data_IF_920032909986
#
_entry.id   IF_920032909986
#
_cell.length_a   1.000
_cell.length_b   1.000
_cell.length_c   1.000
_cell.angle_alpha   90.00
_cell.angle_beta   90.00
_cell.angle_gamma   90.00
#
_symmetry.space_group_name_H-M   'P 1'
#
loop_
_entity.id
_entity.type
_entity.pdbx_description
1 polymer ?
#
# COMPACT_ATOMS: atom_id res chain seq x y z
N UNK A 1 -39.44 -41.75 -8.86
CA UNK A 1 -37.91 -41.69 -8.64
C UNK A 1 -37.32 -40.50 -9.43
N UNK A 2 -37.33 -39.51 -8.57
CA UNK A 2 -36.80 -38.10 -9.02
C UNK A 2 -35.23 -38.03 -9.77
N UNK A 3 -35.36 -37.43 -10.91
CA UNK A 3 -34.19 -37.29 -11.69
C UNK A 3 -33.32 -36.21 -11.01
N UNK A 4 -31.97 -36.62 -10.95
CA UNK A 4 -30.61 -35.36 -10.10
C UNK A 4 -30.95 -34.18 -11.53
N UNK A 5 -31.37 -33.28 -10.63
CA UNK A 5 -31.24 -32.10 -11.73
C UNK A 5 -30.51 -30.99 -11.53
N UNK A 6 -29.47 -31.43 -10.03
CA UNK A 6 -28.20 -30.96 -9.32
C UNK A 6 -27.21 -30.67 -10.44
N UNK A 7 -26.82 -31.98 -11.28
CA UNK A 7 -25.53 -32.41 -12.09
C UNK A 7 -25.65 -30.92 -13.43
N UNK A 8 -26.11 -30.59 -13.91
CA UNK A 8 -27.06 -29.23 -14.67
C UNK A 8 -25.74 -28.02 -14.64
N UNK A 9 -25.62 -27.96 -13.09
CA UNK A 9 -25.58 -26.26 -12.98
C UNK A 9 -23.72 -26.45 -12.77
N UNK A 10 -23.50 -27.03 -12.15
CA UNK A 10 -22.21 -27.31 -11.67
C UNK A 10 -21.23 -27.41 -13.08
N UNK A 11 -21.67 -28.11 -14.15
CA UNK A 11 -21.40 -28.21 -15.65
C UNK A 11 -21.30 -26.91 -16.16
N UNK A 12 -22.13 -26.04 -15.83
CA UNK A 12 -22.06 -24.91 -16.66
C UNK A 12 -21.00 -23.96 -15.93
N UNK A 13 -20.25 -24.09 -14.45
CA UNK A 13 -19.97 -23.08 -14.05
C UNK A 13 -18.36 -24.22 -13.98
N UNK A 14 -18.25 -25.02 -14.48
CA UNK A 14 -17.21 -25.88 -14.92
C UNK A 14 -16.50 -26.00 -16.24
N UNK A 15 -17.38 -25.59 -16.95
CA UNK A 15 -17.14 -25.50 -18.60
C UNK A 15 -16.19 -23.90 -18.47
N UNK A 16 -17.17 -23.00 -17.72
CA UNK A 16 -16.89 -21.40 -17.46
C UNK A 16 -15.50 -21.43 -17.02
N UNK A 17 -15.00 -22.30 -16.15
CA UNK A 17 -13.82 -22.06 -15.40
C UNK A 17 -12.62 -22.82 -16.34
N UNK A 18 -13.23 -23.53 -17.08
CA UNK A 18 -12.71 -24.43 -18.09
C UNK A 18 -12.54 -23.08 -18.93
N UNK A 19 -13.16 -22.49 -19.85
CA UNK A 19 -12.63 -21.78 -20.70
C UNK A 19 -12.02 -20.23 -20.43
N UNK A 20 -11.63 -20.27 -19.34
CA UNK A 20 -10.46 -19.40 -18.98
C UNK A 20 -9.05 -19.96 -19.07
N UNK A 21 -9.01 -21.04 -19.23
CA UNK A 21 -7.86 -21.64 -19.31
C UNK A 21 -7.04 -21.02 -20.89
N UNK A 22 -5.64 -20.68 -20.46
CA UNK A 22 -4.66 -20.10 -21.36
C UNK A 22 -5.01 -18.78 -21.66
N UNK A 23 -6.23 -17.85 -20.84
CA UNK A 23 -5.80 -16.50 -20.71
C UNK A 23 -4.60 -15.83 -20.51
N UNK A 24 -4.51 -14.42 -20.53
CA UNK A 24 -3.00 -14.11 -19.93
C UNK A 24 -3.17 -13.62 -18.21
N UNK A 25 -2.64 -14.14 -17.76
CA UNK A 25 -2.58 -13.65 -16.62
C UNK A 25 -1.31 -12.09 -16.02
N UNK A 26 -1.88 -11.20 -15.71
CA UNK A 26 -0.90 -10.09 -15.27
C UNK A 26 -1.27 -9.76 -13.71
N UNK A 27 -0.15 -8.67 -13.46
CA UNK A 27 0.19 -8.60 -12.30
C UNK A 27 -0.60 -6.91 -12.44
N UNK A 28 -0.64 -6.66 -10.75
CA UNK A 28 -1.33 -5.36 -10.50
C UNK A 28 -0.75 -4.21 -11.48
N UNK A 29 0.42 -4.01 -12.10
CA UNK A 29 0.90 -3.11 -12.63
C UNK A 29 0.89 -3.26 -14.40
N UNK A 30 0.48 -4.39 -14.84
CA UNK A 30 0.24 -4.80 -16.15
C UNK A 30 1.39 -5.80 -16.87
N UNK A 31 2.02 -6.50 -15.51
CA UNK A 31 3.46 -6.78 -15.90
C UNK A 31 2.82 -8.32 -16.31
N UNK A 32 3.07 -9.16 -17.43
CA UNK A 32 2.61 -10.66 -17.88
C UNK A 32 2.89 -11.41 -16.74
N UNK A 33 2.69 -12.55 -16.06
CA UNK A 33 2.92 -13.56 -15.43
C UNK A 33 2.78 -14.77 -16.04
N UNK A 34 2.08 -15.14 -17.16
CA UNK A 34 1.94 -16.26 -17.82
C UNK A 34 0.31 -16.45 -18.26
N UNK A 35 0.31 -18.01 -18.44
CA UNK A 35 -1.07 -18.27 -19.05
C UNK A 35 -1.61 -19.18 -17.98
N UNK A 36 -3.01 -19.22 -17.84
CA UNK A 36 -3.86 -19.78 -17.27
C UNK A 36 -3.78 -21.39 -17.34
N UNK A 37 -3.45 -21.98 -16.40
CA UNK A 37 -3.69 -23.81 -16.80
C UNK A 37 -5.22 -24.22 -16.00
N UNK A 38 -4.96 -23.76 -14.94
CA UNK A 38 -6.43 -24.28 -13.80
C UNK A 38 -6.93 -23.17 -12.72
N UNK A 39 -7.97 -23.15 -12.94
CA UNK A 39 -8.66 -22.20 -11.73
C UNK A 39 -9.72 -23.03 -10.75
N UNK A 40 -8.80 -22.91 -9.36
CA UNK A 40 -9.30 -23.34 -8.58
C UNK A 40 -10.63 -22.80 -7.94
N UNK A 41 -11.92 -23.83 -7.36
CA UNK A 41 -13.13 -22.42 -7.22
C UNK A 41 -14.21 -23.64 -5.88
N UNK A 42 -14.74 -22.66 -5.56
CA UNK A 42 -16.08 -23.21 -4.50
C UNK A 42 -17.03 -22.58 -4.87
N UNK A 43 -18.21 -23.80 -4.76
CA UNK A 43 -19.84 -23.17 -4.98
C UNK A 43 -20.60 -22.59 -3.43
N UNK A 44 -20.44 -21.85 -3.39
CA UNK A 44 -21.75 -21.62 -1.75
C UNK A 44 -23.52 -21.34 -2.66
N UNK A 45 -24.19 -21.88 -2.20
CA UNK A 45 -25.70 -21.72 -2.29
C UNK A 45 -25.79 -20.58 -0.67
N UNK A 46 -26.21 -19.45 -1.33
CA UNK A 46 -26.81 -18.44 -0.27
C UNK A 46 -28.52 -17.85 -0.83
N UNK A 47 -29.49 -17.97 -0.10
CA UNK A 47 -30.39 -17.27 -0.32
C UNK A 47 -31.07 -17.45 -1.78
N UNK A 48 -30.74 -19.10 -2.21
CA UNK A 48 -31.35 -19.47 -3.76
C UNK A 48 -30.30 -18.71 -5.20
N UNK A 49 -29.00 -18.19 -5.01
CA UNK A 49 -28.37 -17.75 -5.56
C UNK A 49 -27.16 -18.84 -5.34
N UNK A 50 -26.46 -19.10 -6.52
CA UNK A 50 -25.28 -19.47 -6.57
C UNK A 50 -23.93 -18.55 -6.67
N UNK A 51 -23.19 -18.60 -5.56
CA UNK A 51 -22.04 -17.96 -5.39
C UNK A 51 -20.72 -18.81 -6.02
N UNK A 52 -20.15 -18.43 -6.86
CA UNK A 52 -18.81 -18.66 -7.12
C UNK A 52 -17.77 -18.47 -6.43
N UNK A 53 -16.83 -18.86 -5.70
CA UNK A 53 -15.89 -18.26 -4.97
C UNK A 53 -14.80 -19.01 -5.83
N UNK A 54 -13.52 -18.16 -6.39
CA UNK A 54 -12.46 -18.94 -6.88
C UNK A 54 -11.42 -18.57 -5.69
N UNK A 55 -10.88 -20.09 -5.41
CA UNK A 55 -10.15 -20.36 -4.26
C UNK A 55 -8.56 -20.14 -4.67
N UNK A 56 -7.91 -20.31 -5.78
CA UNK A 56 -6.47 -20.21 -6.68
C UNK A 56 -6.51 -20.40 -7.74
N UNK A 57 -5.71 -19.92 -8.45
CA UNK A 57 -5.38 -19.98 -10.55
C UNK A 57 -3.94 -20.59 -10.10
N UNK A 58 -3.80 -21.63 -11.16
CA UNK A 58 -2.53 -21.88 -11.43
C UNK A 58 -1.98 -21.46 -12.68
N UNK A 59 -1.02 -20.66 -13.07
CA UNK A 59 -0.16 -20.36 -14.22
C UNK A 59 0.92 -21.23 -14.69
N UNK A 60 1.13 -20.87 -15.82
CA UNK A 60 2.02 -21.63 -16.62
C UNK A 60 3.18 -20.26 -17.44
N UNK A 61 4.19 -20.15 -17.28
CA UNK A 61 5.60 -19.02 -17.94
C UNK A 61 6.79 -20.18 -18.64
N UNK A 62 6.60 -20.27 -19.56
CA UNK A 62 8.02 -20.94 -20.32
C UNK A 62 7.90 -22.62 -19.17
N UNK A 63 7.11 -23.24 -19.20
CA UNK A 63 6.86 -24.47 -18.80
C UNK A 63 6.95 -24.93 -17.18
N UNK A 64 7.11 -23.99 -16.82
CA UNK A 64 7.05 -23.29 -14.94
C UNK A 64 5.79 -23.39 -14.62
N UNK A 65 5.02 -23.67 -13.95
CA UNK A 65 4.01 -23.25 -13.17
C UNK A 65 4.44 -22.65 -11.94
N UNK A 66 3.51 -21.76 -11.74
CA UNK A 66 3.33 -20.98 -10.37
C UNK A 66 1.77 -21.01 -9.56
N UNK A 67 1.51 -21.00 -8.70
CA UNK A 67 0.30 -21.41 -8.18
C UNK A 67 -0.18 -20.31 -7.01
N UNK A 68 -1.03 -19.40 -7.25
CA UNK A 68 -1.09 -18.25 -6.58
C UNK A 68 -3.11 -18.31 -6.13
N UNK A 69 -2.68 -18.25 -4.38
CA UNK A 69 -3.99 -18.58 -3.43
C UNK A 69 -5.15 -17.38 -3.49
N UNK A 70 -6.35 -17.60 -3.67
CA UNK A 70 -6.97 -16.14 -3.14
C UNK A 70 -7.32 -15.80 -1.32
N UNK A 71 -5.78 -17.06 -0.66
CA UNK A 71 -5.85 -16.07 0.49
C UNK A 71 -4.51 -15.48 0.44
N UNK A 72 -3.77 -15.43 -0.87
CA UNK A 72 -2.66 -14.46 -0.59
C UNK A 72 -2.47 -13.48 -1.93
N UNK A 73 -3.86 -13.56 -2.95
CA UNK A 73 -4.01 -12.99 -4.31
C UNK A 73 -5.25 -12.58 -4.18
N UNK A 74 -5.79 -11.55 -4.85
CA UNK A 74 -6.91 -10.79 -4.90
C UNK A 74 -6.83 -11.60 -6.45
N UNK A 75 -7.44 -12.23 -7.11
CA UNK A 75 -7.82 -12.69 -8.46
C UNK A 75 -9.12 -11.89 -9.14
N UNK A 76 -8.78 -11.34 -9.86
CA UNK A 76 -10.40 -10.72 -11.07
C UNK A 76 -10.25 -11.04 -12.13
N UNK A 77 -10.89 -11.67 -12.95
CA UNK A 77 -11.29 -11.82 -14.39
C UNK A 77 -11.95 -10.40 -14.96
N UNK A 78 -11.57 -10.28 -15.76
CA UNK A 78 -11.95 -8.89 -16.94
C UNK A 78 -12.33 -9.25 -18.14
N UNK A 79 -13.19 -8.44 -18.82
CA UNK A 79 -13.77 -9.38 -20.13
C UNK A 79 -12.87 -9.10 -20.96
N UNK A 80 -12.11 -8.72 -21.06
CA UNK A 80 -10.69 -8.73 -22.15
C UNK A 80 -10.19 -10.17 -22.13
N UNK A 81 -10.25 -10.83 -22.17
CA UNK A 81 -9.50 -12.29 -21.48
C UNK A 81 -8.47 -12.19 -20.90
N UNK A 82 -8.35 -11.39 -19.97
CA UNK A 82 -7.04 -11.65 -19.19
C UNK A 82 -7.36 -11.62 -17.83
N UNK A 83 -6.52 -12.02 -16.84
CA UNK A 83 -6.74 -12.60 -15.44
C UNK A 83 -5.97 -11.50 -14.44
N UNK A 84 -6.26 -10.68 -13.87
CA UNK A 84 -5.97 -10.05 -12.81
C UNK A 84 -5.09 -10.78 -11.72
N UNK A 85 -3.90 -10.93 -11.22
CA UNK A 85 -3.37 -11.48 -9.95
C UNK A 85 -3.01 -10.18 -8.96
N UNK A 86 -3.59 -9.81 -8.38
CA UNK A 86 -2.82 -8.74 -7.65
C UNK A 86 -2.42 -9.36 -6.30
N UNK A 87 -1.20 -9.40 -5.65
CA UNK A 87 -1.14 -9.38 -4.46
C UNK A 87 -1.73 -8.37 -3.79
N UNK A 88 -2.45 -8.91 -2.44
CA UNK A 88 -3.09 -7.44 -1.90
C UNK A 88 -2.07 -6.90 -1.60
N UNK A 89 -1.95 -5.76 -2.18
CA UNK A 89 -1.00 -4.74 -2.41
C UNK A 89 -1.31 -4.11 -1.41
N UNK A 90 -0.71 -4.18 -0.36
CA UNK A 90 -0.65 -3.89 1.26
C UNK A 90 -1.33 -2.12 1.11
N UNK A 91 -2.34 -2.16 1.73
CA UNK A 91 -3.11 -0.64 1.86
C UNK A 91 -2.58 0.10 3.06
N UNK A 92 -1.89 -0.61 3.87
CA UNK A 92 -0.91 0.12 4.49
C UNK A 92 0.55 0.63 3.50
N UNK A 93 1.07 0.20 2.68
CA UNK A 93 2.23 0.46 1.98
C UNK A 93 1.22 1.89 0.82
N UNK A 94 0.18 1.50 0.12
CA UNK A 94 -0.48 2.86 -0.46
C UNK A 94 -0.94 3.99 0.76
N UNK A 95 -1.09 3.52 1.75
CA UNK A 95 -1.81 4.70 2.60
C UNK A 95 -0.31 5.36 3.09
N UNK A 96 0.77 4.78 3.45
CA UNK A 96 1.94 5.53 3.50
C UNK A 96 2.17 6.19 2.30
N UNK A 97 1.97 5.70 1.36
CA UNK A 97 2.88 6.47 0.04
C UNK A 97 2.07 7.98 -0.29
N UNK A 98 0.49 7.76 0.42
CA UNK A 98 -0.18 8.90 -0.25
C UNK A 98 -0.01 10.39 0.86
N UNK A 99 0.22 9.82 2.37
CA UNK A 99 0.90 10.31 3.85
C UNK A 99 2.06 11.19 2.99
N UNK A 100 2.84 10.69 2.48
CA UNK A 100 4.24 11.08 2.90
C UNK A 100 3.89 12.01 1.21
N UNK A 101 3.61 11.91 0.35
CA UNK A 101 3.22 12.87 -0.45
C UNK A 101 2.57 13.65 -0.24
N UNK A 102 1.58 13.57 0.46
CA UNK A 102 0.32 14.54 1.34
C UNK A 102 1.36 15.54 2.40
N UNK A 103 2.66 14.87 3.02
CA UNK A 103 3.38 15.56 3.93
C UNK A 103 4.16 16.26 3.18
N UNK A 104 5.00 15.90 1.64
CA UNK A 104 5.97 16.77 0.97
C UNK A 104 4.95 17.87 0.44
N UNK A 105 3.83 17.93 0.08
CA UNK A 105 3.44 19.34 -0.35
C UNK A 105 3.01 20.34 0.96
N UNK A 106 2.64 19.96 1.88
CA UNK A 106 2.06 20.64 2.95
C UNK A 106 3.52 21.34 2.89
N UNK A 107 4.86 20.80 3.01
CA UNK A 107 5.91 21.13 3.38
C UNK A 107 6.35 22.17 2.55
N UNK A 108 6.25 21.90 1.07
CA UNK A 108 6.37 22.47 0.38
C UNK A 108 5.93 24.08 0.17
N UNK A 109 4.26 24.02 1.17
CA UNK A 109 3.47 25.24 0.69
C UNK A 109 4.33 25.98 2.13
N UNK A 110 4.62 25.42 3.08
CA UNK A 110 4.98 25.85 4.38
C UNK A 110 6.61 26.82 4.34
N UNK A 111 7.34 26.50 3.11
CA UNK A 111 8.15 26.63 2.82
C UNK A 111 8.52 28.27 2.08
N UNK A 112 7.17 28.10 1.56
CA UNK A 112 6.33 29.04 0.23
C UNK A 112 6.00 30.52 1.04
N UNK A 113 5.21 29.97 2.32
CA UNK A 113 5.07 31.41 3.50
C UNK A 113 6.34 31.33 4.33
N UNK A 114 6.93 31.02 4.70
CA UNK A 114 8.24 31.16 5.45
C UNK A 114 9.52 32.26 4.23
N UNK A 115 9.52 32.11 3.00
CA UNK A 115 9.77 33.12 1.91
C UNK A 115 9.33 34.31 2.03
N UNK A 116 7.63 34.24 2.25
CA UNK A 116 7.03 34.86 1.80
C UNK A 116 7.04 36.42 2.50
N UNK A 117 6.92 35.91 4.44
CA UNK A 117 7.48 36.43 5.34
C UNK A 117 8.80 36.97 5.69
N UNK A 118 9.83 36.12 4.63
CA UNK A 118 11.27 36.80 4.90
C UNK A 118 11.49 38.18 4.26
N UNK A 119 10.26 37.90 2.98
CA UNK A 119 10.72 38.95 1.58
C UNK A 119 9.62 40.36 2.14
N UNK A 120 8.80 39.75 3.37
CA UNK A 120 7.98 40.92 4.05
C UNK A 120 9.10 42.00 4.88
N UNK A 121 9.19 40.99 5.87
CA UNK A 121 10.35 41.43 6.31
C UNK A 121 11.86 42.93 5.80
N UNK A 122 12.71 42.23 4.55
CA UNK A 122 13.29 42.87 3.55
C UNK A 122 12.58 44.12 3.51
N UNK A 123 11.37 43.91 2.61
CA UNK A 123 10.22 45.12 2.29
C UNK A 123 10.01 46.21 3.53
N UNK A 124 10.13 45.87 4.54
CA UNK A 124 10.24 46.46 5.79
C UNK A 124 11.24 47.43 5.95
N UNK A 125 12.38 46.25 5.94
CA UNK A 125 13.54 47.33 6.57
C UNK A 125 13.82 47.75 5.57
N UNK A 126 13.98 48.01 4.26
CA UNK A 126 14.51 48.84 3.06
C UNK A 126 12.93 50.33 3.30
N UNK A 127 12.09 50.00 3.43
CA UNK A 127 11.35 51.36 3.75
C UNK A 127 11.49 51.66 4.54
N UNK A 128 11.68 51.34 6.14
CA UNK A 128 12.25 52.15 7.20
C UNK A 128 13.71 52.72 6.74
N UNK A 129 14.72 52.16 6.32
CA UNK A 129 16.00 52.98 6.03
C UNK A 129 15.27 54.41 4.94
N UNK A 130 14.69 54.31 4.12
CA UNK A 130 14.45 54.92 3.10
C UNK A 130 13.08 56.10 3.50
N UNK A 131 13.09 55.97 5.11
CA UNK A 131 12.03 56.87 5.04
C UNK A 131 10.64 57.38 5.04
N UNK A 132 9.82 56.01 4.59
CA UNK A 132 8.84 56.11 3.60
C UNK A 132 7.63 55.90 4.80
N UNK A 133 6.92 56.60 4.60
CA UNK A 133 5.48 56.11 5.11
C UNK A 133 4.71 55.00 4.69
N UNK A 134 4.65 54.39 5.51
CA UNK A 134 3.19 53.13 5.46
C UNK A 134 2.32 53.24 6.16
N UNK A 135 1.72 52.73 5.38
CA UNK A 135 -0.04 51.97 6.19
C UNK A 135 0.06 50.88 6.92
N UNK A 136 0.28 51.11 7.93
CA UNK A 136 0.63 50.14 8.95
C UNK A 136 0.13 49.17 9.35
N UNK A 137 -1.29 49.59 8.90
CA UNK A 137 -2.80 48.56 9.16
C UNK A 137 -2.64 47.99 7.95
N UNK A 138 -2.63 48.36 6.79
CA UNK A 138 -1.97 47.12 5.39
C UNK A 138 -0.95 45.83 5.94
N UNK A 139 0.26 46.60 6.19
CA UNK A 139 1.17 45.35 6.53
C UNK A 139 0.72 44.65 7.22
N UNK A 140 0.35 44.81 8.77
CA UNK A 140 -0.25 44.00 10.08
C UNK A 140 -0.94 43.26 9.65
N UNK A 141 -2.37 43.64 8.63
CA UNK A 141 -2.70 42.55 7.60
C UNK A 141 -2.48 41.38 7.57
N UNK A 142 -1.58 41.36 6.24
CA UNK A 142 -0.66 40.76 4.89
C UNK A 142 0.01 40.04 6.18
N UNK A 143 0.99 40.20 7.31
CA UNK A 143 1.69 39.57 8.61
C UNK A 143 0.72 38.91 9.19
N UNK A 144 -0.36 39.29 9.39
CA UNK A 144 -1.14 38.31 10.19
C UNK A 144 -1.96 37.16 9.62
N UNK A 145 -2.04 37.29 8.17
CA UNK A 145 -2.86 36.80 7.07
C UNK A 145 -1.71 35.18 6.73
N UNK A 146 -0.17 35.48 6.45
CA UNK A 146 0.55 34.61 5.92
C UNK A 146 1.06 34.42 7.86
N UNK A 147 0.94 34.74 8.86
CA UNK A 147 1.42 33.97 10.69
C UNK A 147 0.50 33.00 10.47
N UNK A 148 -1.06 33.59 10.37
CA UNK A 148 -1.69 32.40 10.07
C UNK A 148 -1.62 30.85 9.26
N UNK A 149 -1.67 31.24 8.07
CA UNK A 149 -1.58 30.39 7.06
C UNK A 149 -0.25 29.25 7.26
N UNK A 150 1.08 30.19 7.94
CA UNK A 150 2.12 29.30 8.24
C UNK A 150 1.56 28.34 9.50
N UNK A 151 0.81 29.30 10.84
CA UNK A 151 0.44 27.99 11.43
C UNK A 151 -0.85 27.01 11.22
N UNK A 152 -1.40 27.53 10.62
CA UNK A 152 -2.21 26.24 9.67
C UNK A 152 -1.54 25.01 9.17
N UNK A 153 -0.51 24.87 8.38
CA UNK A 153 0.62 24.38 7.56
C UNK A 153 1.28 23.80 8.69
N UNK A 154 1.85 24.28 9.35
CA UNK A 154 2.60 23.58 10.58
C UNK A 154 1.75 22.73 11.24
N UNK A 155 0.39 22.48 11.73
CA UNK A 155 -0.29 22.15 12.50
C UNK A 155 -1.02 21.00 11.14
N UNK A 156 -0.88 21.53 10.27
CA UNK A 156 -1.18 19.99 8.97
C UNK A 156 0.22 18.89 8.85
N UNK A 157 1.33 19.38 8.84
CA UNK A 157 2.57 18.85 8.99
C UNK A 157 2.53 18.01 10.34
N UNK A 158 2.84 18.18 11.37
CA UNK A 158 2.15 17.96 12.75
C UNK A 158 1.34 16.48 12.84
N UNK A 159 -0.23 16.62 12.18
CA UNK A 159 -0.52 15.26 11.97
C UNK A 159 -0.34 14.40 11.18
N UNK A 160 0.44 14.77 10.20
CA UNK A 160 0.98 14.23 8.98
C UNK A 160 2.12 13.31 9.99
N UNK A 161 2.63 13.68 10.05
CA UNK A 161 4.29 13.55 11.40
C UNK A 161 3.92 12.33 12.35
N UNK A 162 2.85 12.83 12.58
CA UNK A 162 1.99 11.97 13.95
C UNK A 162 1.27 10.70 13.37
N UNK A 163 0.29 10.75 11.80
CA UNK A 163 0.15 9.30 11.78
C UNK A 163 0.88 8.45 11.02
N UNK A 164 2.37 8.91 10.19
CA UNK A 164 3.61 7.98 10.05
C UNK A 164 4.11 7.60 11.09
N UNK A 165 4.32 8.35 12.08
CA UNK A 165 4.72 7.63 13.06
C UNK A 165 3.91 6.66 13.72
N UNK A 166 2.33 6.69 14.10
CA UNK A 166 1.88 5.48 14.12
C UNK A 166 1.81 4.00 12.98
N UNK A 167 1.83 4.87 12.16
CA UNK A 167 2.24 3.45 11.18
C UNK A 167 3.83 2.74 11.46
N UNK A 168 5.10 3.78 11.67
CA UNK A 168 5.68 3.13 12.34
C UNK A 168 5.53 1.91 12.99
N UNK A 169 4.81 2.40 14.13
CA UNK A 169 4.33 1.64 15.49
C UNK A 169 3.86 0.09 14.90
N UNK A 170 2.85 0.42 13.83
CA UNK A 170 2.01 -0.63 13.11
C UNK A 170 2.91 -1.88 12.54
N UNK A 171 3.95 -1.25 11.93
CA UNK A 171 4.79 -2.12 11.23
C UNK A 171 5.77 -2.43 12.52
N UNK A 172 6.06 -2.13 12.99
CA UNK A 172 7.01 -2.71 14.27
C UNK A 172 6.09 -3.93 15.04
N UNK A 173 5.26 -3.81 15.20
CA UNK A 173 4.05 -4.79 15.63
C UNK A 173 4.39 -6.26 14.99
N UNK A 174 3.82 -5.65 13.11
CA UNK A 174 3.96 -6.71 12.89
C UNK A 174 5.65 -6.90 12.44
N UNK A 175 6.06 -6.65 12.31
CA UNK A 175 7.71 -7.47 11.84
C UNK A 175 7.77 -8.23 13.49
N UNK A 176 7.35 -7.68 14.44
CA UNK A 176 7.78 -8.33 15.88
C UNK A 176 7.06 -9.84 15.71
N UNK A 177 5.72 -9.87 15.34
CA UNK A 177 5.28 -11.19 15.14
C UNK A 177 5.60 -12.14 14.16
N UNK A 178 6.36 -11.58 12.92
CA UNK A 178 6.67 -12.38 11.84
C UNK A 178 8.13 -13.15 12.54
N UNK A 179 8.59 -11.92 13.09
CA UNK A 179 10.34 -12.18 13.29
C UNK A 179 9.72 -13.84 14.56
N UNK A 180 9.00 -14.00 15.36
CA UNK A 180 8.44 -14.88 16.07
C UNK A 180 8.33 -16.30 15.15
N UNK A 181 7.49 -15.98 14.45
CA UNK A 181 7.30 -17.06 13.13
C UNK A 181 8.60 -17.35 12.43
N UNK A 182 9.23 -16.38 12.34
CA UNK A 182 10.00 -16.70 11.31
C UNK A 182 11.29 -17.81 12.42
N UNK A 183 11.12 -17.19 13.56
CA UNK A 183 12.30 -17.84 14.61
C UNK A 183 12.02 -18.87 14.98
N UNK A 184 10.47 -19.37 15.11
CA UNK A 184 10.53 -20.95 15.37
C UNK A 184 10.72 -21.49 14.17
N UNK A 185 9.77 -21.27 12.92
CA UNK A 185 10.24 -21.99 11.35
C UNK A 185 12.06 -22.06 11.23
N UNK A 186 13.11 -21.15 11.70
CA UNK A 186 13.78 -21.03 11.71
C UNK A 186 15.15 -22.61 12.38
N UNK A 187 13.98 -22.43 13.79
CA UNK A 187 14.71 -23.68 15.14
C UNK A 187 14.77 -25.09 13.97
N UNK A 188 13.15 -25.32 13.95
CA UNK A 188 12.88 -26.44 12.93
C UNK A 188 13.55 -26.64 11.70
N UNK A 189 13.83 -25.72 11.06
CA UNK A 189 14.94 -25.87 9.98
C UNK A 189 16.85 -26.51 10.34
N UNK A 190 16.77 -26.05 12.02
CA UNK A 190 18.24 -26.19 12.07
C UNK A 190 18.49 -28.22 12.51
N UNK A 191 17.23 -28.20 13.18
CA UNK A 191 17.14 -29.41 13.71
C UNK A 191 16.79 -30.63 12.92
N UNK A 192 16.32 -29.77 11.28
CA UNK A 192 15.82 -30.55 10.05
C UNK A 192 14.86 -31.46 9.82
N UNK A 193 14.03 -31.11 10.79
CA UNK A 193 11.60 -30.91 10.59
C UNK A 193 11.29 -30.57 9.73
N UNK A 194 12.05 -29.88 9.03
CA UNK A 194 11.45 -28.64 7.98
C UNK A 194 10.71 -29.23 6.79
N UNK A 195 9.74 -29.22 6.79
CA UNK A 195 8.89 -29.68 5.34
C UNK A 195 9.23 -28.79 4.07
N UNK A 196 8.54 -29.36 2.81
CA UNK A 196 9.16 -28.54 1.52
C UNK A 196 7.89 -27.58 1.92
N UNK A 197 7.01 -27.15 2.48
CA UNK A 197 5.90 -25.89 2.21
C UNK A 197 6.70 -25.40 3.31
N UNK A 198 6.96 -25.40 4.59
CA UNK A 198 7.44 -24.64 5.77
C UNK A 198 8.82 -24.17 5.03
N UNK A 199 9.37 -24.69 4.50
CA UNK A 199 10.77 -23.88 3.93
C UNK A 199 10.44 -22.92 2.82
N UNK A 200 9.64 -22.89 1.87
CA UNK A 200 8.93 -21.94 1.14
C UNK A 200 8.43 -21.00 2.37
N UNK A 201 7.88 -20.82 3.20
CA UNK A 201 7.13 -20.36 4.30
C UNK A 201 8.20 -19.50 4.67
N UNK A 202 9.38 -20.28 5.12
CA UNK A 202 10.67 -19.90 6.19
C UNK A 202 11.25 -18.57 4.99
N UNK A 203 11.20 -18.97 3.60
CA UNK A 203 12.02 -17.64 2.55
C UNK A 203 10.92 -16.41 2.49
N UNK A 204 9.55 -16.88 2.75
CA UNK A 204 8.58 -15.60 1.77
C UNK A 204 8.67 -14.76 3.82
N UNK A 205 9.08 -15.39 4.74
CA UNK A 205 8.64 -14.66 5.83
C UNK A 205 9.84 -13.85 6.07
N UNK A 206 11.32 -14.38 5.44
CA UNK A 206 12.19 -13.59 5.66
C UNK A 206 12.35 -12.40 4.62
N UNK A 207 11.82 -12.51 3.33
CA UNK A 207 11.23 -11.41 2.32
C UNK A 207 10.65 -10.52 2.62
N UNK A 208 9.53 -10.77 4.02
CA UNK A 208 8.55 -10.17 4.28
C UNK A 208 9.05 -9.11 4.86
N UNK A 209 10.07 -9.88 6.11
CA UNK A 209 10.43 -9.19 6.93
C UNK A 209 11.77 -8.02 6.34
N UNK A 210 12.21 -8.47 5.53
CA UNK A 210 13.24 -7.43 5.00
C UNK A 210 12.50 -6.34 4.60
N UNK A 211 11.16 -6.36 3.35
CA UNK A 211 10.34 -5.68 2.79
C UNK A 211 9.72 -4.76 3.93
N UNK A 212 9.39 -5.22 5.25
CA UNK A 212 9.28 -4.32 6.50
C UNK A 212 9.65 -3.61 6.70
N UNK A 213 11.25 -4.01 7.31
CA UNK A 213 12.23 -3.14 7.69
C UNK A 213 12.65 -1.99 7.13
N UNK A 214 12.59 -2.52 5.51
CA UNK A 214 12.77 -1.53 4.41
C UNK A 214 11.97 -0.02 4.65
N UNK A 215 10.40 -0.43 4.21
CA UNK A 215 9.97 0.49 4.81
C UNK A 215 9.24 1.41 5.88
N UNK A 216 9.66 0.26 7.32
CA UNK A 216 9.25 1.49 8.52
C UNK A 216 11.02 1.82 8.73
N UNK A 217 12.10 1.90 8.20
CA UNK A 217 13.48 2.79 7.81
C UNK A 217 13.23 3.92 7.48
N UNK A 218 12.54 3.78 5.45
CA UNK A 218 12.15 4.80 5.41
C UNK A 218 11.42 5.80 5.64
N UNK A 219 10.18 5.34 5.83
CA UNK A 219 9.22 6.37 7.14
C UNK A 219 9.98 6.92 7.99
N UNK A 220 10.73 6.01 8.62
CA UNK A 220 11.64 7.10 9.67
C UNK A 220 12.58 7.99 9.03
N UNK A 221 13.12 7.72 8.07
CA UNK A 221 13.88 9.00 7.51
C UNK A 221 13.20 10.22 7.30
N UNK A 222 11.79 9.93 6.68
CA UNK A 222 10.75 11.09 5.88
C UNK A 222 10.28 11.73 6.94
N UNK A 223 9.67 11.12 8.24
CA UNK A 223 9.20 11.63 9.69
C UNK A 223 10.70 12.86 10.07
N UNK A 224 11.64 12.02 10.31
CA UNK A 224 13.20 12.35 10.74
C UNK A 224 13.13 14.04 9.96
N UNK A 225 13.60 13.86 8.90
CA UNK A 225 13.57 14.86 7.76
C UNK A 225 12.45 16.23 7.74
N UNK A 226 11.48 15.59 8.29
CA UNK A 226 9.97 16.76 8.04
C UNK A 226 9.84 17.31 9.42
N UNK A 227 10.24 16.68 10.27
CA UNK A 227 10.14 17.13 11.79
C UNK A 227 10.88 18.33 12.25
N UNK A 228 11.86 18.54 11.13
CA UNK A 228 12.74 19.68 11.34
C UNK A 228 12.02 21.03 10.65
N UNK A 229 11.52 20.64 9.76
CA UNK A 229 11.42 21.93 8.40
C UNK A 229 9.51 22.46 9.29
N UNK A 230 8.96 21.52 9.95
CA UNK A 230 7.81 21.80 10.50
C UNK A 230 7.32 22.58 11.81
N UNK A 231 8.65 23.47 12.14
CA UNK A 231 9.13 24.43 12.74
C UNK A 231 8.98 25.83 12.49
#
# INVERSE_FOLDING_TARGET
MPLPFFGRRDDKVRRRMESYRGWNVVDGNGNELGRVVSMEYRIEEDDGKTKVIITGLSVSRNGEESRYSAKDYVIKINDEERVIVVKPKNELESTINEVKIKLEETVSKLRKVNDMLLKLGDVMLNMINNNEKIPQDLIDKFRKMLENERERYIRECDERIEKLTRMIGELDARISELETEYGELKLKSEIGQLDGKEKVRLSELKDNLDRFRSIRNEITMVVYKYRGECI
#
